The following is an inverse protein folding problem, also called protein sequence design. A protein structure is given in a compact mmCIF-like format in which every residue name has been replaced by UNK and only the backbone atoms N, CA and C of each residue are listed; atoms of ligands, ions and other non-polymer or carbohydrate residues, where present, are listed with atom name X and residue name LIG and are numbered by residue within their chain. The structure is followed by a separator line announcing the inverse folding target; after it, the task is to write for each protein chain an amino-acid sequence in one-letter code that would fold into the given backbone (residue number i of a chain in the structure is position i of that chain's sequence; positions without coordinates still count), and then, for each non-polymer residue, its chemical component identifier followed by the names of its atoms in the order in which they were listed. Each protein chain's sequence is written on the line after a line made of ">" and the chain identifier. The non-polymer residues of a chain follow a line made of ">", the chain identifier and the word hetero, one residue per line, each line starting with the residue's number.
data_IF_097577345319
#
_entry.id   IF_097577345319
#
_cell.length_a   1.000
_cell.length_b   1.000
_cell.length_c   1.000
_cell.angle_alpha   90.00
_cell.angle_beta   90.00
_cell.angle_gamma   90.00
#
_symmetry.space_group_name_H-M   'P 1'
#
loop_
_entity.id
_entity.type
_entity.pdbx_description
1 polymer ?
#
# COMPACT_ATOMS: atom_id res chain seq x y z
N UNK A 1 -26.89 -14.96 -23.73
CA UNK A 1 -27.97 -14.59 -22.56
C UNK A 1 -27.60 -15.48 -21.34
N UNK A 2 -26.90 -14.80 -20.08
CA UNK A 2 -26.36 -15.40 -19.23
C UNK A 2 -27.67 -14.47 -17.93
N UNK A 3 -28.18 -15.00 -17.12
CA UNK A 3 -29.48 -14.74 -16.54
C UNK A 3 -28.80 -13.94 -15.28
N UNK A 4 -29.14 -12.41 -15.48
CA UNK A 4 -29.22 -11.38 -14.42
C UNK A 4 -30.40 -11.43 -13.80
N UNK A 5 -30.04 -12.73 -12.48
CA UNK A 5 -31.04 -12.28 -11.56
C UNK A 5 -31.05 -11.20 -10.33
N UNK A 6 -32.58 -10.71 -10.26
CA UNK A 6 -32.51 -9.58 -9.78
C UNK A 6 -32.25 -9.56 -8.38
N UNK A 7 -32.09 -8.75 -7.38
CA UNK A 7 -32.05 -8.44 -6.27
C UNK A 7 -32.73 -7.08 -5.91
N UNK A 8 -33.70 -6.69 -5.68
CA UNK A 8 -34.24 -5.54 -5.51
C UNK A 8 -34.16 -5.16 -4.01
N UNK A 9 -34.39 -4.36 -3.19
CA UNK A 9 -34.31 -3.61 -1.95
C UNK A 9 -33.39 -3.26 -1.71
N UNK A 10 -33.21 -2.02 -1.19
CA UNK A 10 -33.79 -0.79 -0.76
C UNK A 10 -32.80 0.16 0.53
N UNK A 11 -32.82 1.12 0.07
CA UNK A 11 -32.54 2.53 0.94
C UNK A 11 -30.97 2.24 1.46
N UNK A 12 -30.55 3.28 1.81
CA UNK A 12 -29.55 3.64 2.23
C UNK A 12 -28.25 3.21 2.84
N UNK A 13 -27.21 3.99 1.75
CA UNK A 13 -25.60 3.83 2.03
C UNK A 13 -25.33 2.47 1.83
N UNK A 14 -25.31 1.31 0.46
CA UNK A 14 -24.71 0.28 0.92
C UNK A 14 -22.95 0.63 -0.20
N UNK A 15 -22.14 1.46 0.27
CA UNK A 15 -20.62 0.83 0.12
C UNK A 15 -20.40 -0.69 -0.13
N UNK A 16 -20.70 -1.36 -1.11
CA UNK A 16 -20.26 -1.89 -1.54
C UNK A 16 -18.55 -2.30 -2.22
N UNK A 17 -17.39 -2.14 -1.11
CA UNK A 17 -16.61 -1.98 -1.55
C UNK A 17 -16.36 -3.00 -2.97
N UNK A 18 -15.93 -2.20 -3.81
CA UNK A 18 -15.08 -2.84 -4.89
C UNK A 18 -13.80 -3.77 -4.80
N UNK A 19 -13.80 -4.70 -5.02
CA UNK A 19 -12.18 -5.70 -4.72
C UNK A 19 -11.66 -4.28 -5.61
N UNK A 20 -10.45 -3.52 -4.52
CA UNK A 20 -9.55 -2.87 -5.03
C UNK A 20 -8.30 -3.74 -5.87
N UNK A 21 -7.67 -3.54 -7.18
CA UNK A 21 -7.01 -3.72 -8.27
C UNK A 21 -6.43 -4.42 -7.23
N UNK A 22 -5.82 -5.90 -7.71
CA UNK A 22 -4.41 -6.25 -6.64
C UNK A 22 -3.47 -6.15 -7.70
N UNK A 23 -2.13 -6.23 -6.60
CA UNK A 23 -0.85 -5.70 -7.31
C UNK A 23 -0.47 -7.08 -7.93
N UNK A 24 0.29 -6.80 -9.39
CA UNK A 24 0.85 -7.71 -10.01
C UNK A 24 2.42 -7.73 -9.82
N UNK A 25 3.29 -8.89 -9.99
CA UNK A 25 4.73 -8.93 -10.50
C UNK A 25 5.28 -7.88 -11.62
N UNK A 26 6.08 -6.99 -11.14
CA UNK A 26 6.52 -6.40 -12.22
C UNK A 26 8.10 -7.33 -12.85
N UNK A 27 8.44 -7.05 -13.97
CA UNK A 27 9.87 -7.15 -14.23
C UNK A 27 10.75 -6.66 -13.64
N UNK A 28 10.59 -5.44 -14.00
CA UNK A 28 11.88 -4.52 -13.52
C UNK A 28 12.28 -4.34 -11.84
N UNK A 29 13.18 -5.13 -11.43
CA UNK A 29 13.73 -5.15 -10.28
C UNK A 29 14.88 -4.16 -10.27
N UNK A 30 14.81 -3.14 -9.36
CA UNK A 30 15.96 -2.35 -8.87
C UNK A 30 15.60 -2.54 -7.38
N UNK A 31 16.54 -3.56 -6.67
CA UNK A 31 16.66 -3.59 -4.54
C UNK A 31 17.24 -2.85 -4.53
N UNK A 32 17.24 -2.82 -2.81
CA UNK A 32 18.21 -2.47 -2.10
C UNK A 32 19.05 -4.04 -2.01
N UNK A 33 20.28 -3.25 -1.52
CA UNK A 33 21.64 -5.09 -1.34
C UNK A 33 20.94 -5.71 -0.39
N UNK A 34 20.64 -4.69 1.19
CA UNK A 34 19.81 -5.31 2.05
C UNK A 34 18.82 -6.49 1.90
N UNK A 35 18.21 -6.57 1.00
CA UNK A 35 17.09 -7.31 0.14
C UNK A 35 15.67 -7.13 0.95
N UNK A 36 15.42 -5.93 1.31
CA UNK A 36 14.40 -5.74 2.59
C UNK A 36 13.11 -5.52 0.98
N UNK A 37 13.64 -4.43 -0.22
CA UNK A 37 12.86 -3.72 -1.07
C UNK A 37 12.62 -5.28 -2.12
N UNK A 38 13.09 -5.99 -1.88
CA UNK A 38 12.91 -7.36 -2.94
C UNK A 38 11.72 -8.31 -1.85
N UNK A 39 11.67 -8.83 -0.62
CA UNK A 39 11.37 -9.06 0.31
C UNK A 39 9.62 -8.00 0.22
N UNK A 40 9.78 -7.14 0.22
CA UNK A 40 8.55 -6.49 0.25
C UNK A 40 7.50 -6.58 -0.81
N UNK A 41 8.22 -6.49 -2.54
CA UNK A 41 8.00 -6.46 -3.55
C UNK A 41 7.55 -7.69 -3.78
N UNK A 42 8.08 -8.86 -3.53
CA UNK A 42 7.35 -10.29 -3.59
C UNK A 42 6.00 -10.43 -2.78
N UNK A 43 6.15 -9.62 -1.45
CA UNK A 43 5.09 -10.04 -0.73
C UNK A 43 3.70 -9.04 -1.10
N UNK A 44 4.13 -8.04 -1.61
CA UNK A 44 3.05 -7.31 -2.19
C UNK A 44 2.55 -7.98 -3.45
N UNK A 45 2.66 -9.35 -4.26
CA UNK A 45 1.77 -9.47 -5.48
C UNK A 45 0.63 -10.17 -4.84
N UNK A 46 -0.38 -9.97 -5.42
CA UNK A 46 -2.01 -10.03 -5.30
C UNK A 46 -2.37 -9.53 -3.69
N UNK A 47 -1.60 -8.71 -3.47
CA UNK A 47 -2.16 -7.31 -2.12
C UNK A 47 -3.17 -6.46 -2.75
N UNK A 48 -3.80 -6.05 -2.15
CA UNK A 48 -4.85 -4.20 -3.09
C UNK A 48 -4.28 -3.50 -2.91
N UNK A 49 -4.16 -2.50 -4.06
CA UNK A 49 -3.78 -1.29 -4.44
C UNK A 49 -3.68 -0.17 -3.54
N UNK A 50 -4.95 -0.20 -2.43
CA UNK A 50 -5.04 0.83 -0.99
C UNK A 50 -3.83 0.52 -0.04
N UNK A 51 -4.09 -0.60 0.27
CA UNK A 51 -3.46 -1.40 1.55
C UNK A 51 -2.08 -1.57 1.35
N UNK A 52 -1.50 -1.08 -0.46
CA UNK A 52 -0.18 -1.27 -0.63
C UNK A 52 0.99 -1.03 0.12
N UNK A 53 0.86 0.84 0.47
CA UNK A 53 1.99 1.24 0.58
C UNK A 53 2.11 1.24 2.33
N UNK A 54 0.43 1.08 2.84
CA UNK A 54 0.79 0.68 4.46
C UNK A 54 1.31 -0.68 4.89
N UNK A 55 0.83 -1.83 3.72
CA UNK A 55 1.38 -3.00 4.03
C UNK A 55 2.97 -3.07 3.96
N UNK A 56 3.77 -2.46 2.63
CA UNK A 56 5.12 -2.16 2.06
C UNK A 56 6.07 -1.21 3.71
N UNK A 57 5.06 -0.55 4.19
CA UNK A 57 5.71 -0.03 5.80
C UNK A 57 6.03 -1.11 6.62
N UNK A 58 4.82 -2.20 7.10
CA UNK A 58 4.91 -2.86 7.79
C UNK A 58 5.73 -4.24 7.06
N UNK A 59 6.13 -4.64 6.37
CA UNK A 59 6.83 -5.31 5.51
C UNK A 59 8.52 -5.45 5.98
N UNK A 60 8.71 -3.25 5.87
CA UNK A 60 9.88 -3.12 6.20
C UNK A 60 10.11 -3.21 8.11
N UNK A 61 9.06 -3.35 8.68
CA UNK A 61 9.59 -4.19 9.73
C UNK A 61 9.92 -5.37 10.19
N UNK A 62 9.47 -6.31 9.37
CA UNK A 62 9.53 -7.61 9.49
C UNK A 62 10.67 -8.24 8.93
N UNK A 63 11.31 -7.37 8.11
CA UNK A 63 12.73 -7.49 7.20
C UNK A 63 12.69 -6.24 7.02
N UNK A 64 13.88 -5.78 7.88
CA UNK A 64 14.63 -4.37 8.15
C UNK A 64 15.86 -4.15 6.79
N UNK A 65 15.53 -2.76 6.79
CA UNK A 65 16.77 -2.39 5.62
C UNK A 65 18.25 -2.52 5.81
N UNK A 66 18.42 -3.56 7.45
CA UNK A 66 19.87 -3.49 7.78
C UNK A 66 20.27 -2.01 8.38
N UNK A 67 19.60 -0.80 8.12
CA UNK A 67 20.04 0.26 8.48
C UNK A 67 20.09 0.85 10.05
N UNK A 68 21.08 1.79 10.37
CA UNK A 68 20.81 2.00 11.80
C UNK A 68 19.48 1.87 13.03
N UNK A 69 19.41 1.44 13.64
CA UNK A 69 18.50 1.97 15.11
C UNK A 69 18.65 2.77 15.96
N UNK A 70 19.61 3.63 16.36
CA UNK A 70 20.11 4.56 16.67
C UNK A 70 19.62 5.84 15.51
N UNK A 71 19.09 6.82 16.94
CA UNK A 71 18.26 8.10 16.25
C UNK A 71 19.38 8.67 15.30
N UNK A 72 19.30 9.41 14.23
CA UNK A 72 19.90 9.89 13.53
C UNK A 72 19.84 11.71 14.24
N UNK A 73 20.79 12.34 14.46
CA UNK A 73 20.64 14.15 15.02
C UNK A 73 20.25 14.50 13.89
N UNK A 74 20.55 14.15 12.61
CA UNK A 74 20.17 14.90 11.23
C UNK A 74 18.47 14.80 10.93
N UNK A 75 18.07 13.59 11.27
CA UNK A 75 16.28 13.41 10.75
C UNK A 75 15.65 13.25 11.96
N UNK A 76 16.30 12.96 13.10
CA UNK A 76 15.34 12.97 14.42
C UNK A 76 14.99 11.39 14.74
N UNK A 77 15.15 10.76 13.81
CA UNK A 77 14.52 8.97 13.67
C UNK A 77 15.37 7.94 13.50
N UNK A 78 15.29 7.31 13.39
CA UNK A 78 16.01 6.38 13.24
C UNK A 78 16.24 6.18 11.40
N UNK A 79 17.61 5.42 11.04
CA UNK A 79 17.57 5.43 9.64
C UNK A 79 17.04 3.96 8.97
N UNK A 80 16.32 3.33 9.57
CA UNK A 80 15.82 2.69 9.67
C UNK A 80 14.13 2.81 9.26
N UNK A 81 13.75 3.47 10.26
CA UNK A 81 12.29 4.05 10.36
C UNK A 81 12.23 4.82 9.02
N UNK A 82 13.05 6.06 8.74
CA UNK A 82 13.66 7.08 7.61
C UNK A 82 13.55 5.69 6.06
N UNK A 83 13.91 4.70 6.27
CA UNK A 83 13.90 3.79 5.00
C UNK A 83 12.71 3.32 5.00
N UNK A 84 11.97 2.67 5.48
CA UNK A 84 10.58 2.39 5.83
C UNK A 84 9.54 3.79 5.20
N UNK A 85 9.69 4.80 5.47
CA UNK A 85 8.45 5.88 4.92
C UNK A 85 9.32 5.71 4.06
N UNK A 86 10.55 5.61 3.03
CA UNK A 86 10.95 5.27 1.89
C UNK A 86 10.20 5.07 0.60
N UNK A 87 10.14 3.15 1.58
CA UNK A 87 9.30 2.14 1.06
C UNK A 87 7.98 2.37 1.01
N UNK A 88 7.51 3.26 1.71
CA UNK A 88 6.13 3.17 1.60
C UNK A 88 5.59 4.17 0.73
N UNK A 89 6.24 5.64 0.84
CA UNK A 89 6.16 6.58 -0.40
C UNK A 89 6.60 6.58 -1.72
N UNK A 90 7.44 5.50 -1.65
CA UNK A 90 7.78 4.98 -3.54
C UNK A 90 6.79 4.13 -3.51
N UNK A 91 6.03 2.86 -2.50
CA UNK A 91 5.16 2.04 -3.30
C UNK A 91 4.10 2.97 -3.28
N UNK A 92 3.53 4.17 -2.38
CA UNK A 92 2.60 4.94 -2.87
C UNK A 92 2.21 5.48 -3.99
N UNK A 93 3.36 6.14 -4.58
CA UNK A 93 3.67 7.06 -5.63
C UNK A 93 3.33 6.08 -6.75
N UNK A 94 3.65 4.82 -6.72
CA UNK A 94 3.42 3.80 -8.06
C UNK A 94 1.82 3.36 -8.26
N UNK A 95 1.24 3.01 -6.87
CA UNK A 95 -0.16 2.93 -6.99
C UNK A 95 -0.91 4.21 -6.97
N UNK A 96 -0.66 5.45 -6.69
CA UNK A 96 -1.52 6.51 -6.80
C UNK A 96 -2.55 6.56 -7.71
N UNK A 97 -2.30 5.86 -9.21
CA UNK A 97 -3.39 5.93 -10.36
C UNK A 97 -4.38 4.65 -10.03
N UNK A 98 -3.93 3.82 -9.45
CA UNK A 98 -4.89 2.52 -9.23
C UNK A 98 -5.28 2.63 -7.93
N UNK A 99 -5.45 3.75 -7.03
CA UNK A 99 -6.34 3.80 -6.05
C UNK A 99 -7.29 4.80 -5.99
N UNK A 100 -8.62 4.22 -5.20
CA UNK A 100 -9.71 4.43 -5.36
C UNK A 100 -9.83 5.57 -4.21
N UNK A 101 -9.51 7.04 -3.88
CA UNK A 101 -9.37 7.99 -2.81
C UNK A 101 -10.75 8.29 -2.72
N UNK A 102 -11.35 7.80 -1.58
CA UNK A 102 -12.43 8.51 -1.08
C UNK A 102 -12.26 9.84 -0.60
N UNK A 103 -12.80 11.36 -1.05
CA UNK A 103 -12.55 12.25 -0.83
C UNK A 103 -13.88 12.90 0.02
N UNK A 104 -13.38 13.19 1.48
CA UNK A 104 -14.64 13.82 2.08
C UNK A 104 -14.44 15.08 2.48
N UNK A 105 -16.08 15.43 1.75
CA UNK A 105 -16.38 16.89 1.72
C UNK A 105 -16.83 17.62 3.47
N UNK A 106 -16.03 18.47 3.83
CA UNK A 106 -16.51 18.97 5.37
C UNK A 106 -17.28 19.74 5.04
N UNK A 107 -18.73 19.42 5.25
CA UNK A 107 -20.09 20.40 4.84
C UNK A 107 -21.29 20.39 4.67
N UNK A 108 -21.95 19.02 4.62
CA UNK A 108 -23.41 19.15 4.92
C UNK A 108 -23.52 17.68 5.87
N UNK A 109 -24.42 18.27 7.03
CA UNK A 109 -25.11 17.33 7.75
C UNK A 109 -26.06 17.60 8.01
#
# INVERSE_FOLDING_TARGET
>A
MLHWSQAVWGGGDSVFAEPSRPIRRSSRLGHALCGCARCAAESLVGASVDEAAEKAGLLHHHYPCLASMGKDPDFGDTLMHISGHILKEQVAEQVKFCRDVAYVVPGEL
#
